data_IF_812842594506
#
_entry.id   IF_812842594506
#
_cell.length_a   1.000
_cell.length_b   1.000
_cell.length_c   1.000
_cell.angle_alpha   90.00
_cell.angle_beta   90.00
_cell.angle_gamma   90.00
#
_symmetry.space_group_name_H-M   'P 1'
#
loop_
_entity.id
_entity.type
_entity.pdbx_description
1 polymer ?
#
# COMPACT_ATOMS: atom_id res chain seq x y z
N UNK A 1 -4.08 10.15 -40.24
CA UNK A 1 -4.17 10.23 -38.87
C UNK A 1 -3.50 9.17 -38.24
N UNK A 2 -1.90 9.67 -37.35
CA UNK A 2 -1.38 8.79 -36.70
C UNK A 2 -2.40 8.51 -35.57
N UNK A 3 -2.73 7.17 -35.31
CA UNK A 3 -2.82 6.56 -34.09
C UNK A 3 -2.23 6.73 -32.87
N UNK A 4 -2.71 7.27 -31.67
CA UNK A 4 -2.14 8.08 -30.67
C UNK A 4 -1.61 6.80 -29.96
N UNK A 5 -0.22 6.21 -29.68
CA UNK A 5 0.39 5.41 -29.27
C UNK A 5 -0.02 4.98 -27.42
N UNK A 6 -0.86 6.31 -26.64
CA UNK A 6 -1.49 5.78 -25.52
C UNK A 6 -2.31 6.88 -25.22
N UNK A 7 -2.91 7.18 -23.78
CA UNK A 7 -4.46 7.90 -23.81
C UNK A 7 -4.07 8.99 -23.29
N UNK A 8 -2.68 9.80 -22.74
CA UNK A 8 -1.73 10.63 -22.52
C UNK A 8 -1.14 11.67 -23.69
N UNK A 9 -1.31 13.15 -23.52
CA UNK A 9 -0.21 13.92 -23.96
C UNK A 9 1.49 13.61 -23.41
N UNK A 10 2.49 13.80 -24.79
CA UNK A 10 3.79 14.04 -24.34
C UNK A 10 3.99 15.58 -24.04
N UNK A 11 4.13 15.44 -22.03
CA UNK A 11 4.78 16.56 -21.37
C UNK A 11 6.03 16.67 -22.49
N UNK A 12 6.35 18.12 -22.67
CA UNK A 12 7.94 18.59 -22.64
C UNK A 12 7.94 19.57 -21.73
N UNK A 13 9.16 19.33 -20.56
CA UNK A 13 9.96 20.66 -19.72
C UNK A 13 10.94 21.64 -20.22
N UNK A 14 9.61 22.58 -20.52
CA UNK A 14 10.67 23.79 -20.87
C UNK A 14 10.99 24.74 -19.70
N UNK A 15 12.13 25.90 -19.78
CA UNK A 15 12.57 26.85 -18.53
C UNK A 15 12.40 28.08 -19.35
N UNK A 16 11.50 28.20 -20.22
CA UNK A 16 11.34 29.54 -21.14
C UNK A 16 10.02 30.58 -19.99
N UNK A 17 9.07 29.83 -18.95
CA UNK A 17 8.26 30.17 -17.75
C UNK A 17 7.14 30.71 -18.85
N UNK A 18 6.93 30.28 -19.48
CA UNK A 18 5.60 30.87 -20.51
C UNK A 18 4.29 29.41 -20.59
N UNK A 19 4.58 28.05 -19.78
CA UNK A 19 3.30 27.57 -19.35
C UNK A 19 4.00 27.07 -18.10
N UNK A 20 2.99 27.21 -16.70
CA UNK A 20 3.48 26.70 -15.58
C UNK A 20 1.99 25.28 -15.29
N UNK A 21 2.77 24.54 -15.04
CA UNK A 21 1.75 23.61 -14.51
C UNK A 21 1.59 23.66 -13.14
N UNK A 22 0.65 23.60 -12.54
CA UNK A 22 0.49 23.96 -10.83
C UNK A 22 1.03 22.61 -10.16
N UNK A 23 0.54 21.33 -10.87
CA UNK A 23 1.04 19.74 -10.10
C UNK A 23 1.97 19.31 -10.94
N UNK A 24 3.72 19.58 -10.74
CA UNK A 24 4.51 19.63 -11.45
C UNK A 24 4.53 17.50 -11.17
N UNK A 25 4.40 17.42 -10.22
CA UNK A 25 4.51 15.69 -9.42
C UNK A 25 3.63 15.24 -10.58
N UNK A 26 2.35 15.43 -11.02
CA UNK A 26 1.57 14.52 -11.68
C UNK A 26 2.61 14.17 -13.00
N UNK A 27 2.92 15.12 -13.54
CA UNK A 27 4.13 14.48 -15.20
C UNK A 27 4.87 13.45 -14.83
N UNK A 28 5.49 13.13 -13.74
CA UNK A 28 6.52 12.02 -13.43
C UNK A 28 5.02 10.59 -13.45
N UNK A 29 4.00 10.89 -12.46
CA UNK A 29 2.66 9.81 -12.81
C UNK A 29 2.59 9.30 -14.11
N UNK A 30 1.77 10.65 -14.72
CA UNK A 30 1.67 10.26 -15.97
C UNK A 30 2.72 9.72 -17.16
N UNK A 31 3.79 9.39 -16.84
CA UNK A 31 4.76 9.08 -17.74
C UNK A 31 4.75 7.67 -17.39
N UNK A 32 5.12 7.55 -15.63
CA UNK A 32 4.89 6.17 -15.59
C UNK A 32 3.95 5.40 -15.65
N UNK A 33 2.31 5.60 -15.55
CA UNK A 33 1.54 4.94 -16.36
C UNK A 33 1.85 5.00 -18.17
N UNK A 34 2.30 6.03 -18.41
CA UNK A 34 2.59 5.46 -19.67
C UNK A 34 3.66 4.55 -20.53
N UNK A 35 4.53 4.47 -19.40
CA UNK A 35 5.77 3.60 -19.83
C UNK A 35 6.03 2.26 -18.89
N UNK A 36 4.98 2.13 -18.20
CA UNK A 36 4.32 0.99 -17.24
C UNK A 36 3.16 0.35 -18.30
N UNK A 37 2.29 0.65 -19.34
CA UNK A 37 1.20 0.27 -20.27
C UNK A 37 0.20 0.40 -19.33
N UNK A 38 -0.14 1.52 -18.14
CA UNK A 38 -1.28 0.67 -17.23
C UNK A 38 -2.37 1.51 -18.03
N UNK A 39 -2.37 2.68 -18.65
CA UNK A 39 -3.84 2.97 -19.40
C UNK A 39 -3.89 2.19 -20.46
N UNK A 40 -2.96 1.34 -21.39
CA UNK A 40 -3.76 0.49 -22.32
C UNK A 40 -3.96 -0.68 -21.36
N UNK A 41 -3.12 -1.31 -20.74
CA UNK A 41 -3.77 -2.93 -19.83
C UNK A 41 -5.62 -2.43 -19.32
N UNK A 42 -5.52 -1.25 -18.87
CA UNK A 42 -6.76 -0.67 -18.43
C UNK A 42 -7.88 -0.77 -19.36
N UNK A 43 -8.12 -0.28 -20.39
CA UNK A 43 -8.43 -0.02 -21.46
C UNK A 43 -8.55 -1.19 -22.00
N UNK A 44 -8.04 -2.30 -21.97
CA UNK A 44 -8.14 -3.49 -22.63
C UNK A 44 -9.52 -4.49 -22.13
N UNK A 45 -8.52 -4.18 -21.04
CA UNK A 45 -9.78 -5.11 -19.25
C UNK A 45 -11.04 -4.58 -19.77
N UNK A 46 -11.35 -2.70 -19.65
CA UNK A 46 -12.90 -2.36 -19.57
C UNK A 46 -13.28 -2.52 -21.10
N UNK A 47 -12.97 -2.82 -22.24
CA UNK A 47 -13.51 -2.50 -23.09
C UNK A 47 -15.00 -3.58 -23.34
N UNK A 48 -15.16 -4.31 -22.81
CA UNK A 48 -16.72 -4.77 -22.16
C UNK A 48 -17.51 -3.75 -21.82
N UNK A 49 -17.42 -2.80 -21.47
CA UNK A 49 -18.12 -1.81 -20.77
C UNK A 49 -18.06 -0.59 -21.84
N UNK A 50 -16.96 -0.49 -22.74
CA UNK A 50 -17.08 0.65 -23.19
C UNK A 50 -18.54 0.22 -24.34
N UNK A 51 -19.09 1.12 -24.15
CA UNK A 51 -20.59 1.86 -25.31
C UNK A 51 -19.64 2.33 -26.57
N UNK A 52 -20.77 2.01 -27.73
CA UNK A 52 -20.11 2.17 -28.82
C UNK A 52 -19.91 3.80 -29.52
N UNK A 53 -20.78 4.46 -29.02
CA UNK A 53 -20.57 5.90 -29.10
C UNK A 53 -19.46 6.48 -28.34
N UNK A 54 -19.07 5.87 -27.39
CA UNK A 54 -17.84 6.55 -26.04
C UNK A 54 -17.34 7.87 -26.88
N UNK A 55 -17.37 8.66 -26.41
CA UNK A 55 -16.28 10.00 -26.31
C UNK A 55 -15.23 9.35 -25.48
N UNK A 56 -15.41 9.27 -24.25
CA UNK A 56 -14.21 8.60 -23.27
C UNK A 56 -14.01 7.66 -22.88
N UNK A 57 -13.31 7.02 -23.15
CA UNK A 57 -12.60 5.49 -22.58
C UNK A 57 -12.55 5.20 -21.10
N UNK A 58 -13.43 3.90 -21.29
CA UNK A 58 -13.45 3.51 -19.43
C UNK A 58 -12.37 3.21 -18.98
N UNK A 59 -11.22 3.36 -19.71
CA UNK A 59 -10.01 2.41 -19.27
C UNK A 59 -9.37 4.33 -18.70
N UNK A 60 -9.45 4.67 -19.17
CA UNK A 60 -8.63 6.39 -19.75
C UNK A 60 -9.22 6.83 -18.24
N UNK A 61 -10.76 6.84 -18.45
CA UNK A 61 -11.52 7.30 -17.12
C UNK A 61 -10.86 6.68 -15.71
N UNK A 62 -10.83 5.38 -15.29
CA UNK A 62 -10.73 4.91 -14.18
C UNK A 62 -9.46 5.24 -14.00
N UNK A 63 -8.26 5.49 -14.61
CA UNK A 63 -6.65 5.65 -14.91
C UNK A 63 -6.80 7.03 -14.33
N UNK A 64 -7.46 8.02 -15.00
CA UNK A 64 -7.68 9.49 -14.51
C UNK A 64 -7.81 9.83 -13.29
N UNK A 65 -8.64 8.95 -12.77
CA UNK A 65 -9.42 9.52 -11.49
C UNK A 65 -8.36 8.67 -10.15
N UNK A 66 -7.35 7.61 -10.92
CA UNK A 66 -6.45 6.79 -9.39
C UNK A 66 -5.72 7.83 -9.90
N UNK A 67 -5.53 8.73 -10.83
CA UNK A 67 -4.57 10.01 -10.92
C UNK A 67 -4.91 10.94 -9.87
N UNK A 68 -5.84 11.13 -9.97
CA UNK A 68 -6.42 12.62 -9.03
C UNK A 68 -6.53 12.10 -7.92
N UNK A 69 -6.69 10.20 -7.62
CA UNK A 69 -6.54 10.41 -6.24
C UNK A 69 -5.12 10.09 -5.24
N UNK A 70 -4.17 9.80 -6.54
CA UNK A 70 -2.72 10.12 -5.96
C UNK A 70 -2.36 11.29 -5.67
N UNK A 71 -2.73 12.06 -6.28
CA UNK A 71 -2.44 13.69 -6.30
C UNK A 71 -3.46 14.71 -5.42
N UNK A 72 -4.20 13.53 -4.61
CA UNK A 72 -4.91 13.86 -3.17
C UNK A 72 -5.80 13.89 -3.19
N UNK A 73 -6.78 13.65 -4.32
CA UNK A 73 -8.19 13.50 -4.52
C UNK A 73 -9.17 12.76 -3.84
N UNK A 74 -10.46 13.03 -2.85
CA UNK A 74 -10.94 12.03 -2.03
C UNK A 74 -11.95 11.52 -2.05
N UNK A 75 -12.99 12.39 -3.81
CA UNK A 75 -14.13 11.81 -4.56
C UNK A 75 -14.01 12.10 -5.95
N UNK A 76 -15.24 11.51 -6.30
CA UNK A 76 -15.61 11.43 -7.62
C UNK A 76 -14.69 13.11 -8.54
N UNK A 77 -15.76 13.84 -8.06
CA UNK A 77 -15.17 15.22 -8.40
C UNK A 77 -14.15 15.60 -8.95
N UNK A 78 -13.26 15.40 -7.97
CA UNK A 78 -11.47 15.67 -8.05
C UNK A 78 -10.93 15.53 -9.05
N UNK A 79 -11.49 14.73 -10.02
CA UNK A 79 -11.36 14.50 -11.60
C UNK A 79 -11.51 16.10 -12.46
N UNK A 80 -11.74 16.95 -11.65
CA UNK A 80 -12.31 18.03 -12.34
C UNK A 80 -10.33 18.78 -12.25
N UNK A 81 -9.33 18.82 -11.30
CA UNK A 81 -8.40 19.19 -11.40
C UNK A 81 -7.74 18.32 -12.13
N UNK A 82 -7.89 17.68 -13.25
CA UNK A 82 -6.62 17.04 -14.27
C UNK A 82 -7.52 17.62 -15.07
N UNK A 83 -8.73 17.73 -15.03
CA UNK A 83 -9.57 18.34 -16.30
C UNK A 83 -9.43 20.26 -16.47
N UNK A 84 -8.82 20.50 -15.41
CA UNK A 84 -8.53 21.99 -15.73
C UNK A 84 -6.76 22.27 -16.33
N UNK A 85 -6.29 20.97 -16.52
CA UNK A 85 -4.76 20.81 -17.49
C UNK A 85 -4.78 19.64 -18.20
N UNK A 86 -6.09 20.00 -19.38
CA UNK A 86 -5.63 19.41 -20.48
C UNK A 86 -3.98 18.81 -21.64
N UNK A 87 -3.27 19.84 -21.37
CA UNK A 87 -1.66 20.00 -21.54
C UNK A 87 -0.92 18.38 -20.97
N UNK A 88 -1.63 18.24 -20.09
CA UNK A 88 -1.00 17.20 -18.85
C UNK A 88 -1.95 15.83 -19.20
N UNK A 89 -3.15 16.00 -19.29
CA UNK A 89 -4.24 14.88 -18.88
C UNK A 89 -4.66 14.56 -20.02
N UNK A 90 -4.82 15.55 -21.20
CA UNK A 90 -5.49 15.35 -22.18
C UNK A 90 -6.72 15.70 -22.03
N UNK A 91 -8.21 14.57 -23.11
CA UNK A 91 -9.43 15.26 -22.88
C UNK A 91 -9.82 14.32 -21.44
N UNK A 92 -10.26 14.71 -20.10
CA UNK A 92 -10.89 14.51 -18.85
C UNK A 92 -12.19 14.00 -18.85
N UNK A 93 -12.90 13.17 -18.33
CA UNK A 93 -14.55 13.06 -18.61
C UNK A 93 -14.69 14.32 -17.36
N UNK A 94 -16.26 14.29 -17.63
CA UNK A 94 -16.66 15.13 -16.80
C UNK A 94 -17.05 14.55 -15.46
N UNK A 95 -17.79 14.86 -13.96
CA UNK A 95 -17.91 13.69 -12.68
C UNK A 95 -19.60 13.38 -12.97
N UNK A 96 -20.40 13.59 -13.54
CA UNK A 96 -21.50 12.81 -13.85
C UNK A 96 -21.20 11.65 -14.88
N UNK A 97 -20.44 12.07 -15.63
CA UNK A 97 -19.77 11.26 -16.85
C UNK A 97 -18.90 9.70 -16.03
N UNK A 98 -17.88 10.32 -15.15
CA UNK A 98 -17.21 9.09 -14.33
C UNK A 98 -18.08 8.44 -13.29
N UNK A 99 -19.16 9.41 -12.76
CA UNK A 99 -20.12 8.43 -11.72
C UNK A 99 -21.12 7.24 -12.21
N UNK A 100 -21.82 7.81 -13.75
CA UNK A 100 -22.09 6.58 -14.84
C UNK A 100 -21.11 5.39 -14.93
N UNK A 101 -20.39 5.34 -14.74
CA UNK A 101 -18.91 4.17 -15.29
C UNK A 101 -19.15 3.89 -13.90
N UNK A 102 -18.88 4.05 -12.65
CA UNK A 102 -18.79 3.58 -12.05
C UNK A 102 -19.91 2.53 -11.38
N UNK A 103 -21.17 3.55 -11.49
CA UNK A 103 -22.14 2.56 -11.26
C UNK A 103 -22.70 1.77 -12.15
N UNK A 104 -22.08 1.67 -13.51
CA UNK A 104 -21.87 0.37 -14.43
C UNK A 104 -20.82 -0.49 -14.35
N UNK A 105 -19.94 -0.06 -13.55
CA UNK A 105 -18.98 -1.47 -13.04
C UNK A 105 -19.36 -1.97 -11.63
N UNK A 106 -19.82 -1.22 -11.12
CA UNK A 106 -20.35 -1.88 -10.13
C UNK A 106 -21.39 -2.63 -9.92
N UNK A 107 -22.65 -2.67 -10.97
CA UNK A 107 -23.83 -3.45 -11.34
C UNK A 107 -23.01 -4.85 -11.98
N UNK A 108 -21.69 -4.63 -12.41
CA UNK A 108 -21.11 -5.67 -13.09
C UNK A 108 -20.40 -6.68 -11.96
N UNK A 109 -20.52 -6.44 -10.48
CA UNK A 109 -19.90 -7.33 -9.63
C UNK A 109 -18.34 -7.55 -9.83
N UNK A 110 -18.45 -8.87 -9.38
CA UNK A 110 -16.63 -9.93 -9.53
C UNK A 110 -16.42 -9.64 -11.26
N UNK A 111 -17.62 -9.46 -12.32
CA UNK A 111 -16.23 -9.49 -13.77
C UNK A 111 -15.79 -8.05 -13.81
N UNK A 112 -16.59 -7.35 -13.46
CA UNK A 112 -15.79 -5.81 -13.70
C UNK A 112 -14.23 -5.64 -12.21
N UNK A 113 -14.78 -6.22 -11.44
CA UNK A 113 -13.19 -6.30 -10.21
C UNK A 113 -12.58 -7.30 -10.48
N UNK A 114 -12.59 -8.32 -11.35
CA UNK A 114 -11.78 -9.40 -12.25
C UNK A 114 -11.20 -8.72 -12.91
N UNK A 115 -11.64 -7.92 -13.89
CA UNK A 115 -11.07 -7.26 -15.01
C UNK A 115 -10.07 -5.95 -14.55
N UNK A 116 -10.62 -5.90 -13.88
CA UNK A 116 -9.24 -4.37 -13.81
C UNK A 116 -8.14 -5.20 -12.61
N UNK A 117 -8.22 -6.15 -11.75
CA UNK A 117 -7.33 -7.07 -10.88
C UNK A 117 -6.56 -7.59 -11.97
N UNK A 118 -6.95 -8.25 -13.19
CA UNK A 118 -6.23 -8.89 -14.10
C UNK A 118 -5.45 -8.06 -14.71
N UNK A 119 -5.65 -6.92 -15.26
CA UNK A 119 -5.04 -5.38 -15.76
C UNK A 119 -3.98 -5.44 -15.01
N UNK A 120 -3.40 -5.02 -13.59
CA UNK A 120 -3.13 -4.32 -12.18
C UNK A 120 -2.14 -5.54 -12.40
N UNK A 121 -2.69 -6.76 -12.31
CA UNK A 121 -1.53 -8.14 -12.42
C UNK A 121 -0.37 -8.42 -13.17
N UNK A 122 -1.14 -7.96 -14.23
CA UNK A 122 -0.51 -8.18 -15.82
C UNK A 122 0.70 -6.65 -15.82
N UNK A 123 0.12 -5.50 -15.21
CA UNK A 123 1.18 -4.38 -15.29
C UNK A 123 2.15 -4.58 -14.14
N UNK A 124 1.81 -5.15 -12.71
CA UNK A 124 2.80 -5.31 -12.05
C UNK A 124 4.03 -6.16 -12.04
N UNK A 125 4.02 -7.26 -12.79
CA UNK A 125 4.56 -8.44 -13.49
C UNK A 125 5.59 -7.32 -14.54
N UNK A 126 4.67 -6.85 -15.64
CA UNK A 126 6.14 -6.08 -16.28
C UNK A 126 6.89 -4.99 -15.35
N UNK A 127 6.44 -4.30 -14.67
CA UNK A 127 6.75 -3.22 -13.40
C UNK A 127 8.17 -4.38 -12.70
N UNK A 128 7.80 -5.26 -11.63
CA UNK A 128 8.87 -6.27 -11.48
C UNK A 128 9.97 -6.06 -12.56
N UNK A 129 9.37 -6.52 -13.66
CA UNK A 129 10.70 -6.88 -15.20
C UNK A 129 11.66 -5.40 -14.72
N UNK A 130 10.94 -4.58 -15.27
CA UNK A 130 11.66 -3.22 -15.30
C UNK A 130 12.37 -2.34 -14.18
N UNK A 131 11.97 -2.87 -12.75
CA UNK A 131 12.58 -2.63 -11.70
C UNK A 131 13.96 -3.35 -11.68
N UNK A 132 13.94 -4.24 -11.91
CA UNK A 132 15.37 -5.41 -11.94
C UNK A 132 15.58 -5.40 -10.19
N UNK A 133 16.92 -5.48 -9.72
CA UNK A 133 17.96 -5.26 -8.74
C UNK A 133 16.67 -4.31 -7.62
N UNK A 134 15.95 -3.32 -7.93
CA UNK A 134 15.02 -2.63 -6.86
C UNK A 134 13.76 -3.76 -7.13
N UNK A 135 13.21 -4.54 -7.69
CA UNK A 135 11.96 -5.16 -7.58
C UNK A 135 11.85 -6.04 -6.47
N UNK A 136 10.66 -6.09 -5.71
CA UNK A 136 10.55 -6.54 -4.51
C UNK A 136 10.87 -8.33 -4.41
N UNK A 137 10.93 -9.06 -5.32
CA UNK A 137 11.47 -9.83 -5.28
C UNK A 137 12.75 -10.47 -6.14
N UNK A 138 13.72 -10.03 -5.63
CA UNK A 138 14.95 -10.22 -5.97
C UNK A 138 15.43 -10.83 -4.37
N UNK A 139 14.99 -11.04 -3.70
CA UNK A 139 15.21 -11.94 -2.54
C UNK A 139 14.04 -13.33 -3.12
N UNK A 140 15.00 -14.24 -2.55
CA UNK A 140 13.65 -15.52 -3.15
C UNK A 140 12.56 -15.97 -3.00
N UNK A 141 12.33 -14.67 -1.77
CA UNK A 141 10.85 -14.96 -0.90
C UNK A 141 10.09 -13.44 -1.28
N UNK A 142 8.93 -13.49 -1.93
CA UNK A 142 8.11 -12.19 -1.38
C UNK A 142 7.05 -12.32 -0.12
N UNK A 143 7.70 -10.93 0.41
CA UNK A 143 6.29 -10.97 1.45
C UNK A 143 5.10 -9.87 1.54
N UNK A 144 3.90 -10.71 1.89
CA UNK A 144 2.50 -10.58 1.85
C UNK A 144 2.12 -10.15 2.96
N UNK A 145 2.10 -8.53 3.45
CA UNK A 145 0.98 -8.06 4.72
C UNK A 145 -0.21 -8.12 4.68
N UNK A 146 -0.79 -8.82 5.25
CA UNK A 146 -2.46 -8.28 5.24
C UNK A 146 -2.32 -8.37 6.76
N UNK A 147 -3.35 -6.94 6.97
CA UNK A 147 -4.19 -5.99 7.59
C UNK A 147 -5.75 -5.32 8.00
N UNK A 148 -6.18 -5.50 8.89
CA UNK A 148 -7.32 -4.79 8.88
C UNK A 148 -7.28 -3.05 9.20
N UNK A 149 -8.12 -2.71 8.41
CA UNK A 149 -8.09 -1.25 8.77
C UNK A 149 -9.69 -0.81 9.02
N UNK A 150 -10.04 0.30 9.82
CA UNK A 150 -10.94 1.08 10.53
C UNK A 150 -10.99 2.43 9.22
N UNK A 151 -11.79 2.24 7.83
CA UNK A 151 -12.39 3.66 7.76
C UNK A 151 -14.01 4.01 8.06
N UNK A 152 -13.65 4.98 8.63
CA UNK A 152 -15.05 6.15 9.70
C UNK A 152 -15.93 6.45 8.43
N UNK A 153 -17.27 6.66 8.60
CA UNK A 153 -17.88 7.01 7.88
C UNK A 153 -18.57 8.00 8.62
N UNK A 154 -19.13 9.66 8.22
CA UNK A 154 -19.73 9.93 8.90
C UNK A 154 -21.33 10.38 8.08
N UNK A 155 -21.81 9.29 7.40
CA UNK A 155 -23.41 8.97 6.74
C UNK A 155 -23.45 7.13 6.90
N UNK A 156 -24.99 7.16 6.43
CA UNK A 156 -25.66 5.74 6.38
C UNK A 156 -24.99 5.36 5.29
N UNK A 157 -23.99 5.25 4.83
CA UNK A 157 -23.39 4.27 3.92
C UNK A 157 -24.21 2.48 4.04
N UNK A 158 -23.51 2.17 3.09
CA UNK A 158 -24.54 0.64 2.73
C UNK A 158 -23.23 0.20 3.11
N UNK A 159 -23.51 -0.95 4.43
CA UNK A 159 -22.63 -1.88 5.09
C UNK A 159 -21.77 -0.85 6.12
N UNK A 160 -21.78 0.46 6.32
CA UNK A 160 -21.20 1.44 7.25
C UNK A 160 -22.35 0.70 8.89
N UNK A 161 -21.81 0.23 9.78
CA UNK A 161 -21.55 -0.73 10.93
C UNK A 161 -20.92 0.20 12.18
N UNK A 162 -21.42 0.03 13.22
CA UNK A 162 -20.42 -0.12 14.43
C UNK A 162 -19.30 -0.81 14.45
N UNK A 163 -18.64 -0.27 14.78
CA UNK A 163 -16.62 -0.90 14.72
C UNK A 163 -16.44 -1.42 16.16
N UNK A 164 -15.74 -2.35 16.53
CA UNK A 164 -14.97 -3.12 17.86
C UNK A 164 -14.01 -1.72 18.29
N UNK A 165 -13.96 -0.90 17.48
CA UNK A 165 -13.41 0.48 18.42
C UNK A 165 -14.41 1.17 19.18
N UNK A 166 -15.32 1.28 18.93
CA UNK A 166 -16.72 2.00 18.72
C UNK A 166 -17.37 3.08 18.03
N UNK A 167 -15.99 2.89 16.93
CA UNK A 167 -16.63 4.35 16.22
C UNK A 167 -17.50 3.36 15.07
N UNK A 168 -18.04 4.20 13.57
CA UNK A 168 -19.05 3.61 13.07
C UNK A 168 -18.40 4.03 11.38
N UNK A 169 -18.61 2.99 10.40
CA UNK A 169 -17.79 3.20 9.36
C UNK A 169 -17.56 1.29 8.85
N UNK A 170 -16.59 1.29 8.00
CA UNK A 170 -16.10 0.00 7.28
C UNK A 170 -15.16 -0.76 7.82
N UNK A 171 -15.00 -1.81 7.85
CA UNK A 171 -13.39 -2.79 8.56
C UNK A 171 -12.73 -3.54 7.23
N UNK A 172 -11.83 -2.83 6.01
CA UNK A 172 -11.58 -3.09 5.06
C UNK A 172 -10.06 -4.26 5.27
N UNK A 173 -10.08 -5.48 4.56
CA UNK A 173 -9.09 -5.86 4.89
C UNK A 173 -7.87 -6.09 3.65
N UNK A 174 -6.81 -5.45 4.24
CA UNK A 174 -5.71 -5.12 2.60
C UNK A 174 -4.67 -5.82 2.86
N UNK A 175 -4.49 -5.69 1.44
CA UNK A 175 -2.48 -6.41 1.46
C UNK A 175 -1.81 -6.01 0.79
N UNK A 176 -0.42 -5.69 1.36
CA UNK A 176 0.55 -4.98 0.57
C UNK A 176 1.37 -6.03 0.68
N UNK A 177 2.61 -5.79 -0.37
CA UNK A 177 4.23 -6.75 -0.81
C UNK A 177 4.88 -5.86 0.53
N UNK A 178 5.97 -6.23 0.94
CA UNK A 178 6.98 -5.87 1.75
C UNK A 178 8.24 -5.56 0.35
N UNK A 179 8.15 -3.81 0.35
CA UNK A 179 9.62 -3.57 -0.25
C UNK A 179 10.71 -3.89 0.47
N UNK A 180 10.61 -4.53 1.27
CA UNK A 180 11.60 -4.13 2.62
C UNK A 180 12.60 -2.64 2.98
N UNK A 181 13.55 -2.74 3.13
CA UNK A 181 14.44 -0.97 3.99
C UNK A 181 14.16 -0.72 2.94
N UNK A 182 13.90 0.53 2.64
CA UNK A 182 13.80 1.64 1.78
C UNK A 182 13.08 1.58 0.52
N UNK A 183 11.69 0.50 0.57
CA UNK A 183 10.81 0.51 -0.35
C UNK A 183 9.26 1.07 0.38
N UNK A 184 8.09 1.78 -0.08
CA UNK A 184 7.07 1.94 0.22
C UNK A 184 6.03 1.02 0.40
N UNK A 185 6.28 -0.46 -0.20
CA UNK A 185 5.52 -1.06 -0.65
C UNK A 185 4.38 -1.31 -1.59
N UNK A 186 3.68 -1.88 -2.53
CA UNK A 186 2.26 -1.68 -3.25
C UNK A 186 1.27 -2.81 -2.58
N UNK A 187 -0.04 -2.26 -2.67
CA UNK A 187 -0.96 -3.06 -2.68
C UNK A 187 -1.12 -3.92 -3.71
N UNK A 188 -1.60 -5.35 -3.04
CA UNK A 188 -2.29 -6.40 -3.61
C UNK A 188 -3.75 -7.08 -3.25
N UNK A 189 -4.06 -6.33 -1.86
CA UNK A 189 -5.46 -6.97 -2.22
C UNK A 189 -6.13 -6.05 -1.63
N UNK A 190 -7.51 -5.59 -1.27
CA UNK A 190 -8.23 -4.64 -0.68
C UNK A 190 -9.89 -5.00 -0.78
N UNK A 191 -10.14 -5.94 0.12
CA UNK A 191 -11.32 -6.30 0.77
C UNK A 191 -12.31 -6.00 1.54
N UNK A 192 -13.31 -4.90 0.89
CA UNK A 192 -14.15 -4.26 1.27
C UNK A 192 -15.10 -5.04 2.33
N UNK A 193 -14.99 -4.61 3.80
CA UNK A 193 -15.82 -5.50 4.75
C UNK A 193 -16.66 -4.80 5.36
N UNK A 194 -18.26 -4.97 5.75
CA UNK A 194 -18.57 -4.19 7.48
C UNK A 194 -18.27 -3.47 8.13
N UNK A 195 -18.69 -2.85 8.75
CA UNK A 195 -17.79 -1.90 10.23
C UNK A 195 -18.11 -3.24 11.41
N UNK A 196 -19.15 -3.62 11.41
CA UNK A 196 -19.05 -5.58 12.55
C UNK A 196 -18.58 -6.19 11.51
N UNK A 197 -17.88 -6.43 11.00
CA UNK A 197 -17.18 -7.22 10.53
C UNK A 197 -15.64 -7.95 11.57
N UNK A 198 -15.98 -9.30 11.38
CA UNK A 198 -15.12 -9.63 12.75
C UNK A 198 -13.49 -9.38 12.31
N UNK A 199 -12.67 -9.33 13.34
CA UNK A 199 -11.23 -8.72 12.92
C UNK A 199 -11.34 -10.53 12.92
N UNK A 200 -11.19 -11.36 13.42
CA UNK A 200 -10.57 -12.87 12.81
C UNK A 200 -11.44 -13.65 12.00
N UNK A 201 -11.91 -13.44 11.53
CA UNK A 201 -13.02 -13.89 10.59
C UNK A 201 -11.71 -14.56 9.46
N UNK A 202 -12.08 -16.15 9.68
CA UNK A 202 -11.59 -16.95 8.90
C UNK A 202 -10.99 -16.89 7.12
N UNK A 203 -12.05 -16.63 6.40
CA UNK A 203 -12.82 -17.29 5.61
C UNK A 203 -12.23 -15.46 4.92
N UNK A 204 -12.64 -13.89 5.36
CA UNK A 204 -11.94 -12.84 5.20
C UNK A 204 -10.52 -13.28 4.80
N UNK A 205 -9.81 -13.66 5.51
CA UNK A 205 -8.26 -13.92 6.14
C UNK A 205 -7.78 -14.68 3.81
N UNK A 206 -8.66 -15.70 4.26
CA UNK A 206 -8.41 -16.57 2.97
C UNK A 206 -8.88 -16.06 2.10
N UNK A 207 -9.70 -15.02 1.59
CA UNK A 207 -10.37 -14.41 0.55
C UNK A 207 -9.17 -13.15 0.73
N UNK A 208 -8.77 -12.37 1.23
CA UNK A 208 -7.78 -11.36 0.82
C UNK A 208 -6.38 -12.18 0.31
N UNK A 209 -6.52 -13.23 1.29
CA UNK A 209 -4.98 -14.26 0.80
C UNK A 209 -4.95 -14.63 -0.71
N UNK A 210 -6.18 -14.99 -1.10
CA UNK A 210 -6.32 -15.20 -2.56
C UNK A 210 -6.37 -14.17 -3.49
N UNK A 211 -6.85 -13.23 -3.42
CA UNK A 211 -6.93 -11.66 -4.13
C UNK A 211 -5.04 -11.30 -3.77
N UNK A 212 -4.59 -11.60 -3.16
CA UNK A 212 -3.27 -10.93 -3.08
C UNK A 212 -2.43 -12.21 -3.80
N UNK A 213 -2.61 -13.05 -3.76
CA UNK A 213 -1.91 -14.13 -4.25
C UNK A 213 -1.90 -14.18 -5.97
N UNK A 214 -3.28 -13.64 -6.37
CA UNK A 214 -3.65 -13.67 -7.87
C UNK A 214 -3.06 -12.44 -8.32
N UNK A 215 -2.29 -11.72 -7.67
CA UNK A 215 -1.80 -10.15 -8.26
C UNK A 215 -0.37 -10.43 -8.11
N UNK A 216 0.43 -11.36 -7.35
CA UNK A 216 1.63 -11.72 -7.69
C UNK A 216 2.19 -12.60 -9.18
N UNK A 217 3.13 -12.36 -9.86
CA UNK A 217 3.77 -13.50 -10.64
C UNK A 217 3.18 -15.08 -10.34
N UNK A 218 2.94 -15.98 -11.28
CA UNK A 218 2.68 -17.73 -11.26
C UNK A 218 3.20 -18.27 -10.01
N UNK A 219 4.67 -18.15 -10.05
CA UNK A 219 5.91 -18.35 -9.71
C UNK A 219 5.83 -17.75 -7.97
N UNK A 220 5.18 -17.30 -7.92
CA UNK A 220 5.01 -16.63 -6.35
C UNK A 220 3.76 -17.37 -5.85
N UNK A 221 2.91 -18.04 -6.48
CA UNK A 221 1.43 -18.03 -6.05
C UNK A 221 0.82 -19.44 -4.81
N UNK A 222 2.33 -20.15 -5.21
CA UNK A 222 2.18 -21.22 -4.60
C UNK A 222 3.66 -21.55 -4.09
N UNK A 223 4.00 -22.54 -3.00
CA UNK A 223 5.47 -23.19 -2.25
C UNK A 223 5.92 -21.70 -1.22
N UNK A 224 6.92 -22.19 -0.85
CA UNK A 224 7.47 -21.00 0.28
C UNK A 224 8.06 -19.95 -0.53
N UNK A 225 7.76 -19.73 -2.09
CA UNK A 225 7.94 -18.36 -2.26
C UNK A 225 7.54 -17.15 -1.89
N UNK A 226 6.46 -17.26 -0.98
CA UNK A 226 5.67 -15.99 -0.66
C UNK A 226 5.64 -16.62 1.17
N UNK A 227 5.95 -15.31 1.70
CA UNK A 227 5.45 -15.49 3.04
C UNK A 227 4.08 -14.10 3.26
N UNK A 228 3.47 -14.84 3.83
CA UNK A 228 2.43 -14.32 4.35
C UNK A 228 2.57 -14.03 5.72
N UNK A 229 2.41 -12.52 6.14
CA UNK A 229 2.17 -12.31 7.60
C UNK A 229 0.98 -11.45 7.60
N UNK A 230 0.61 -11.66 9.20
CA UNK A 230 -0.64 -10.85 9.72
C UNK A 230 -0.21 -10.85 11.52
N UNK A 231 -1.15 -10.05 11.77
CA UNK A 231 -1.41 -10.13 13.15
C UNK A 231 -2.37 -10.62 13.93
N UNK A 232 -2.31 -10.69 15.71
CA UNK A 232 -2.78 -11.84 15.61
C UNK A 232 -4.50 -11.97 15.33
N UNK A 233 -4.97 -11.08 14.74
CA UNK A 233 -6.42 -11.36 14.03
C UNK A 233 -6.32 -12.43 12.69
N UNK A 234 -5.05 -13.06 12.47
CA UNK A 234 -5.01 -13.77 11.53
C UNK A 234 -4.23 -15.39 11.99
N UNK A 235 -4.34 -15.05 12.90
CA UNK A 235 -3.84 -16.28 14.08
C UNK A 235 -5.28 -17.66 14.21
N UNK A 236 -5.74 -17.74 13.86
CA UNK A 236 -6.92 -18.51 13.70
C UNK A 236 -6.32 -20.36 12.77
N UNK A 237 -7.11 -20.78 13.62
CA UNK A 237 -6.87 -22.34 13.06
C UNK A 237 -7.12 -22.71 11.67
N UNK A 238 -8.00 -22.21 10.83
CA UNK A 238 -8.90 -22.78 9.57
C UNK A 238 -7.58 -21.63 8.72
N UNK A 239 -7.38 -20.39 9.00
CA UNK A 239 -6.84 -19.40 8.44
C UNK A 239 -5.20 -20.42 8.01
N UNK A 240 -4.48 -20.71 9.22
CA UNK A 240 -2.88 -21.27 9.17
C UNK A 240 -3.05 -22.90 8.75
N UNK A 241 -3.99 -23.25 8.35
CA UNK A 241 -4.76 -24.35 7.89
C UNK A 241 -4.64 -24.35 6.72
N UNK A 242 -5.26 -23.49 5.93
CA UNK A 242 -5.52 -22.91 4.36
C UNK A 242 -3.72 -22.28 4.26
N UNK A 243 -3.22 -21.71 4.83
CA UNK A 243 -1.57 -21.25 4.55
C UNK A 243 -0.84 -22.67 4.27
N UNK A 244 -0.71 -23.70 5.09
CA UNK A 244 -0.47 -25.13 4.99
C UNK A 244 -0.76 -26.02 4.54
N UNK A 245 -2.08 -25.94 3.90
CA UNK A 245 -2.61 -26.82 3.14
C UNK A 245 -1.42 -27.46 1.84
N UNK A 246 -1.20 -28.79 1.60
CA UNK A 246 -0.45 -29.25 0.92
C UNK A 246 -0.79 -29.24 -0.56
N UNK A 247 0.14 -29.13 -1.74
CA UNK A 247 0.07 -28.25 -2.71
C UNK A 247 0.05 -26.98 -2.95
N UNK A 248 -0.57 -26.00 -1.84
CA UNK A 248 -0.32 -24.73 -1.51
C UNK A 248 1.34 -24.26 -1.17
N UNK A 249 1.74 -24.89 0.41
CA UNK A 249 2.79 -24.64 0.88
C UNK A 249 3.25 -23.31 1.52
N UNK A 250 2.46 -22.57 1.61
CA UNK A 250 3.13 -21.30 1.67
C UNK A 250 3.71 -20.75 2.56
N UNK A 251 4.76 -19.62 2.72
CA UNK A 251 5.21 -19.52 3.98
C UNK A 251 4.60 -18.32 5.09
N UNK A 252 4.02 -19.12 6.04
CA UNK A 252 3.38 -17.65 7.27
C UNK A 252 4.13 -16.94 8.44
N UNK A 253 4.02 -16.12 8.53
CA UNK A 253 4.21 -15.56 10.26
C UNK A 253 3.15 -14.70 10.75
N UNK A 254 2.51 -15.35 11.32
CA UNK A 254 1.01 -15.13 11.93
C UNK A 254 0.99 -14.62 13.50
N UNK A 255 0.08 -13.80 13.88
CA UNK A 255 0.55 -13.70 15.28
C UNK A 255 -0.54 -14.46 15.75
N UNK A 256 0.04 -14.80 17.02
CA UNK A 256 -1.21 -15.71 18.03
C UNK A 256 -1.33 -14.68 19.13
N UNK A 257 -2.82 -14.96 19.64
CA UNK A 257 -3.21 -13.94 20.64
C UNK A 257 -2.76 -15.54 22.11
N UNK A 258 -2.24 -14.46 22.87
CA UNK A 258 -1.48 -15.36 24.01
C UNK A 258 -2.87 -15.28 25.06
N UNK A 259 -2.79 -17.14 25.35
CA UNK A 259 -3.70 -17.94 25.95
C UNK A 259 -3.27 -17.95 27.55
N UNK A 260 -3.99 -18.73 27.98
CA UNK A 260 -3.40 -19.18 29.57
C UNK A 260 -2.53 -20.39 29.16
N UNK A 261 -2.78 -20.81 28.51
CA UNK A 261 -1.95 -22.24 28.12
C UNK A 261 -0.72 -21.85 27.47
N UNK A 262 -0.97 -20.39 26.55
CA UNK A 262 0.26 -20.27 26.29
C UNK A 262 1.48 -19.72 27.43
N UNK A 263 0.74 -18.98 28.08
CA UNK A 263 1.28 -18.19 29.21
C UNK A 263 2.03 -19.03 30.25
N UNK A 264 1.55 -20.02 30.77
CA UNK A 264 1.91 -21.00 31.47
C UNK A 264 3.10 -21.79 30.89
N UNK A 265 2.96 -21.92 29.95
CA UNK A 265 3.96 -22.67 29.00
C UNK A 265 5.45 -21.59 28.78
N UNK A 266 4.84 -20.33 28.62
CA UNK A 266 6.55 -19.48 28.60
C UNK A 266 7.10 -19.19 29.66
N UNK A 267 6.12 -19.39 31.41
CA UNK A 267 6.56 -19.21 33.08
C UNK A 267 7.72 -20.38 32.72
N UNK A 268 7.36 -21.34 32.28
CA UNK A 268 8.23 -22.59 32.47
C UNK A 268 9.68 -22.94 31.48
N UNK A 269 9.58 -22.07 30.39
CA UNK A 269 11.37 -21.28 29.70
C UNK A 269 12.31 -21.05 30.46
N UNK A 270 13.45 -22.05 30.69
CA UNK A 270 14.68 -21.88 31.18
C UNK A 270 15.26 -20.30 30.71
N UNK A 271 15.98 -19.88 31.38
CA UNK A 271 16.64 -19.14 30.90
C UNK A 271 17.93 -18.79 29.89
N UNK A 272 17.92 -20.17 30.31
CA UNK A 272 19.37 -20.71 29.14
C UNK A 272 18.51 -20.78 27.52
N UNK A 273 17.51 -20.97 27.37
CA UNK A 273 16.52 -21.20 26.39
C UNK A 273 16.21 -19.57 25.33
N UNK A 274 16.68 -18.43 26.11
CA UNK A 274 16.27 -17.47 25.69
C UNK A 274 16.88 -16.70 24.81
N UNK A 275 17.03 -16.42 23.86
CA UNK A 275 18.03 -15.52 22.90
C UNK A 275 17.82 -14.42 22.95
N UNK A 276 18.76 -13.73 22.87
CA UNK A 276 18.68 -11.47 22.68
C UNK A 276 17.34 -11.76 20.75
N UNK A 277 16.65 -10.89 21.19
CA UNK A 277 16.59 -9.99 19.99
C UNK A 277 17.52 -9.67 19.06
N UNK A 278 17.07 -9.25 17.86
CA UNK A 278 18.04 -8.51 17.21
C UNK A 278 17.81 -7.34 16.29
N UNK A 279 18.07 -6.47 16.20
CA UNK A 279 17.93 -5.05 14.79
C UNK A 279 18.19 -5.36 13.49
N UNK A 280 17.57 -4.32 12.74
CA UNK A 280 17.92 -4.65 11.12
C UNK A 280 18.94 -4.75 10.72
N UNK A 281 20.52 -4.05 11.52
CA UNK A 281 21.74 -4.00 11.22
C UNK A 281 22.19 -5.35 12.15
N UNK A 282 21.63 -6.08 12.83
CA UNK A 282 22.50 -7.61 13.03
C UNK A 282 22.85 -7.12 14.98
N UNK A 283 22.56 -6.02 15.11
CA UNK A 283 22.74 -5.29 16.78
C UNK A 283 21.78 -6.41 17.41
N UNK A 284 22.26 -6.63 18.82
CA UNK A 284 21.11 -6.99 19.89
C UNK A 284 20.49 -5.89 20.29
N UNK A 285 19.21 -6.67 20.20
CA UNK A 285 18.51 -5.26 21.16
C UNK A 285 18.23 -5.15 22.27
N UNK A 286 18.40 -4.52 23.06
CA UNK A 286 17.85 -4.47 24.25
C UNK A 286 17.03 -4.21 25.12
N UNK A 287 16.62 -5.20 26.45
CA UNK A 287 15.32 -5.47 26.96
C UNK A 287 14.45 -6.61 26.21
N UNK A 288 14.66 -7.33 24.95
CA UNK A 288 14.18 -8.00 24.18
C UNK A 288 14.88 -9.48 24.11
N UNK A 289 14.03 -10.29 24.32
CA UNK A 289 14.27 -11.93 23.95
C UNK A 289 13.60 -12.82 23.23
N UNK A 290 13.91 -13.85 23.00
CA UNK A 290 13.18 -14.49 22.07
C UNK A 290 13.22 -15.98 22.20
N UNK A 291 12.09 -16.62 22.46
CA UNK A 291 12.55 -18.49 22.92
C UNK A 291 11.45 -19.11 21.96
N UNK A 292 11.40 -20.26 21.75
CA UNK A 292 10.37 -21.25 20.88
C UNK A 292 9.59 -22.40 22.08
N UNK A 293 8.52 -22.51 21.80
CA UNK A 293 7.86 -23.21 22.24
C UNK A 293 7.35 -24.24 21.53
N UNK A 294 7.65 -25.50 22.20
CA UNK A 294 7.15 -27.06 22.01
C UNK A 294 5.98 -27.33 22.55
N UNK A 295 5.52 -29.25 22.34
CA UNK A 295 4.73 -29.36 22.75
C UNK A 295 3.48 -29.99 22.58
N UNK A 296 2.97 -30.34 23.57
CA UNK A 296 1.02 -30.26 22.91
C UNK A 296 0.66 -29.06 23.02
N UNK A 297 0.85 -28.20 22.69
CA UNK A 297 0.56 -26.70 22.70
C UNK A 297 0.51 -26.60 20.88
N UNK A 298 1.21 -27.62 20.20
CA UNK A 298 1.18 -27.15 19.04
C UNK A 298 -0.22 -28.72 18.64
N UNK A 299 -0.85 -29.31 19.11
CA UNK A 299 -2.06 -29.94 19.07
C UNK A 299 -2.99 -28.90 18.37
N UNK A 300 -3.26 -30.12 17.38
CA UNK A 300 -4.35 -29.75 16.46
C UNK A 300 -3.77 -28.41 15.61
N UNK A 301 -3.25 -27.96 15.18
CA UNK A 301 -1.91 -27.15 14.45
C UNK A 301 -1.20 -27.50 12.99
N UNK A 302 -1.14 -26.88 12.21
CA UNK A 302 -0.67 -27.97 10.70
C UNK A 302 0.94 -28.48 11.49
N UNK A 303 0.86 -29.55 10.64
CA UNK A 303 2.19 -30.25 10.81
C UNK A 303 3.28 -29.55 10.55
N UNK A 304 4.43 -29.23 11.39
CA UNK A 304 5.68 -28.81 11.02
C UNK A 304 5.26 -26.44 11.18
N UNK A 305 4.00 -26.68 12.21
CA UNK A 305 4.48 -25.27 12.76
C UNK A 305 5.43 -25.01 13.65
N UNK A 306 5.86 -23.55 14.04
CA UNK A 306 7.24 -23.16 15.02
C UNK A 306 5.79 -22.50 15.62
N UNK A 307 6.07 -22.38 17.08
CA UNK A 307 5.31 -21.01 17.66
C UNK A 307 6.41 -20.08 18.77
N UNK A 308 6.79 -18.91 18.26
CA UNK A 308 8.11 -18.01 18.55
C UNK A 308 7.40 -17.32 19.50
N UNK A 309 7.73 -17.15 20.67
CA UNK A 309 7.62 -16.29 22.01
C UNK A 309 8.55 -14.98 21.60
N UNK A 310 7.92 -13.65 22.02
CA UNK A 310 9.11 -12.69 22.29
C UNK A 310 8.86 -12.38 23.55
N UNK A 311 9.92 -11.57 24.71
CA UNK A 311 9.24 -11.22 25.59
C UNK A 311 9.90 -9.78 24.99
N UNK A 312 9.52 -8.69 25.46
CA UNK A 312 10.27 -7.14 26.11
C UNK A 312 10.05 -6.03 26.92
N UNK A 313 11.04 -5.63 27.22
CA UNK A 313 9.97 -4.64 28.23
C UNK A 313 9.52 -3.37 27.71
N UNK A 314 8.18 -3.52 28.55
CA UNK A 314 7.17 -2.28 28.39
C UNK A 314 7.81 -1.23 28.03
N UNK A 315 6.92 -0.18 26.84
CA UNK A 315 7.36 0.98 27.29
C UNK A 315 7.30 2.11 28.34
N UNK A 316 7.71 3.10 28.76
CA UNK A 316 7.69 3.65 29.98
C UNK A 316 6.84 4.15 29.92
N UNK A 317 5.91 3.87 31.09
CA UNK A 317 4.37 4.40 31.34
C UNK A 317 3.27 3.33 30.63
N UNK A 318 3.57 1.82 30.03
CA UNK A 318 2.54 0.72 29.56
C UNK A 318 2.24 0.25 30.71
N UNK A 319 0.48 0.35 30.77
CA UNK A 319 -0.21 -0.76 31.79
C UNK A 319 0.43 -1.85 31.43
N UNK A 320 0.71 -2.69 32.49
CA UNK A 320 1.26 -4.33 32.28
C UNK A 320 -0.32 -5.17 32.30
N UNK A 321 -0.78 -6.03 31.21
CA UNK A 321 -1.58 -7.14 30.68
C UNK A 321 -1.19 -8.32 31.48
N UNK A 322 -2.34 -9.31 31.86
CA UNK A 322 -2.31 -10.17 32.75
C UNK A 322 -1.38 -11.51 32.18
N UNK A 323 -1.57 -11.42 30.69
CA UNK A 323 -0.32 -12.14 29.79
C UNK A 323 1.34 -11.40 30.27
N UNK A 324 1.24 -10.46 30.65
CA UNK A 324 2.88 -10.41 30.69
C UNK A 324 3.00 -11.20 32.05
N UNK A 325 4.75 -11.32 31.69
CA UNK A 325 5.08 -12.68 32.62
C UNK A 325 6.62 -11.56 33.28
N UNK A 326 6.57 -11.49 34.31
CA UNK A 326 8.07 -11.14 35.18
C UNK A 326 8.25 -9.27 34.74
N UNK A 327 6.88 -8.84 34.54
CA UNK A 327 6.72 -7.39 33.92
C UNK A 327 7.18 -6.99 32.77
N UNK A 328 7.70 -8.11 31.73
CA UNK A 328 7.80 -8.22 30.33
C UNK A 328 6.49 -8.43 29.59
N UNK A 329 6.36 -7.84 28.78
CA UNK A 329 5.22 -7.72 27.35
C UNK A 329 5.70 -9.06 26.95
N UNK A 330 4.77 -10.26 26.41
CA UNK A 330 4.81 -10.87 25.86
C UNK A 330 3.90 -11.12 24.81
N UNK A 331 4.53 -11.59 23.74
CA UNK A 331 4.29 -11.57 22.21
C UNK A 331 4.64 -12.89 21.60
N UNK A 332 3.67 -13.59 20.65
CA UNK A 332 3.92 -14.74 19.73
C UNK A 332 3.94 -14.88 18.64
N UNK A 333 3.98 -15.62 17.69
CA UNK A 333 3.51 -15.57 16.60
C UNK A 333 4.06 -17.00 15.96
N UNK A 334 3.04 -17.83 15.40
CA UNK A 334 3.16 -18.56 14.70
C UNK A 334 4.04 -18.89 13.09
N UNK A 335 4.72 -19.36 12.90
CA UNK A 335 5.65 -19.55 11.51
C UNK A 335 5.88 -21.38 10.90
N UNK A 336 6.04 -21.54 9.86
CA UNK A 336 6.10 -22.71 9.64
C UNK A 336 8.02 -23.06 9.11
N UNK A 337 8.72 -21.92 9.09
CA UNK A 337 9.98 -21.66 7.95
C UNK A 337 11.07 -22.43 9.56
N UNK A 338 11.92 -23.53 8.70
CA UNK A 338 12.70 -24.51 9.71
C UNK A 338 14.56 -24.20 9.62
N UNK A 339 14.52 -23.41 8.47
CA UNK A 339 16.39 -23.18 8.24
C UNK A 339 16.42 -21.63 8.49
N UNK A 340 16.25 -20.88 9.88
CA UNK A 340 16.33 -19.36 10.46
C UNK A 340 16.78 -19.29 11.67
N UNK A 341 17.41 -18.78 11.88
CA UNK A 341 17.26 -18.17 13.59
C UNK A 341 16.15 -17.73 14.40
N UNK A 342 16.02 -17.97 15.98
CA UNK A 342 14.66 -17.83 16.30
C UNK A 342 14.82 -15.95 16.06
N UNK A 343 15.93 -15.59 16.10
CA UNK A 343 15.71 -14.01 16.70
C UNK A 343 15.76 -13.44 15.09
N UNK A 344 16.00 -13.70 13.96
CA UNK A 344 15.99 -13.57 12.41
C UNK A 344 14.37 -13.81 12.32
N UNK A 345 13.48 -14.67 12.72
CA UNK A 345 12.37 -14.93 12.56
C UNK A 345 11.62 -14.00 13.31
N UNK A 346 11.81 -13.49 14.43
CA UNK A 346 11.29 -12.52 14.82
C UNK A 346 11.33 -10.79 14.71
N UNK A 347 12.64 -11.13 14.45
CA UNK A 347 12.95 -9.46 13.31
C UNK A 347 11.84 -9.57 12.30
N UNK A 348 12.09 -10.55 11.74
CA UNK A 348 10.61 -10.47 10.19
C UNK A 348 9.72 -10.33 10.81
N UNK A 349 9.19 -11.09 11.45
CA UNK A 349 7.63 -10.94 11.93
C UNK A 349 7.64 -9.88 12.56
N UNK A 350 8.16 -8.83 13.23
CA UNK A 350 8.14 -7.63 13.54
C UNK A 350 8.31 -6.27 13.13
N UNK A 351 9.00 -6.42 11.69
CA UNK A 351 8.99 -5.61 10.27
C UNK A 351 7.67 -5.94 9.54
N UNK A 352 6.80 -6.39 9.98
CA UNK A 352 5.31 -6.28 9.98
C UNK A 352 4.50 -4.86 9.96
N UNK A 353 5.44 -4.36 11.10
CA UNK A 353 5.30 -2.75 11.83
C UNK A 353 5.07 -2.12 10.65
N UNK A 354 5.77 -2.25 9.33
CA UNK A 354 5.74 -1.42 7.71
C UNK A 354 4.62 -1.29 7.12
N UNK A 355 3.51 -2.39 7.04
CA UNK A 355 2.22 -2.54 6.77
C UNK A 355 1.69 -1.37 7.58
N UNK A 356 1.75 -0.82 8.46
CA UNK A 356 0.87 0.43 9.34
C UNK A 356 1.12 2.32 8.68
N UNK A 357 2.72 1.91 8.57
CA UNK A 357 2.68 2.93 7.18
C UNK A 357 2.45 2.78 6.04
N UNK A 358 2.48 1.74 5.60
CA UNK A 358 0.91 1.83 4.39
C UNK A 358 0.03 1.72 3.80
N UNK A 359 -0.68 1.69 5.11
CA UNK A 359 -1.95 2.18 5.43
C UNK A 359 -1.86 3.52 6.21
N UNK A 360 -1.30 4.10 6.50
CA UNK A 360 -1.41 5.22 6.75
C UNK A 360 -0.91 6.50 5.18
N UNK A 361 -0.47 5.67 3.94
CA UNK A 361 -0.25 5.92 3.17
C UNK A 361 -0.96 5.96 2.29
N UNK A 362 -2.01 5.05 2.39
CA UNK A 362 -3.46 4.62 1.89
C UNK A 362 -4.25 5.98 1.92
N UNK A 363 -4.70 6.03 3.76
CA UNK A 363 -5.22 6.69 4.28
C UNK A 363 -5.23 8.25 3.65
N UNK A 364 -4.04 8.78 3.03
CA UNK A 364 -3.56 9.83 2.57
C UNK A 364 -4.07 9.93 0.92
N UNK A 365 -4.24 8.75 0.39
CA UNK A 365 -4.54 8.38 -0.74
C UNK A 365 -6.09 7.88 -1.59
N UNK A 366 -6.81 8.16 -0.58
CA UNK A 366 -8.30 7.78 -0.75
C UNK A 366 -8.91 6.89 -0.22
N UNK A 367 -8.11 5.91 0.67
CA UNK A 367 -8.90 4.93 1.54
C UNK A 367 -9.63 5.67 2.91
N UNK A 368 -8.99 7.03 3.13
CA UNK A 368 -9.68 7.87 4.31
C UNK A 368 -11.44 8.09 4.77
N UNK A 369 -11.52 7.73 2.88
CA UNK A 369 -13.20 7.85 2.75
C UNK A 369 -13.64 7.17 1.94
N UNK A 370 -14.93 6.40 1.91
CA UNK A 370 -15.74 5.95 1.07
C UNK A 370 -16.96 6.50 0.23
N UNK A 371 -16.03 7.39 -1.06
CA UNK A 371 -17.10 8.66 -1.11
C UNK A 371 -18.35 7.59 -1.81
N UNK A 372 -18.76 6.53 -2.09
CA UNK A 372 -20.34 6.20 -2.70
C UNK A 372 -21.31 5.78 -1.62
N UNK A 373 -22.27 5.52 -1.85
CA UNK A 373 -23.58 5.65 -1.14
C UNK A 373 -23.41 3.58 -1.07
N UNK A 374 -23.53 3.16 -2.21
CA UNK A 374 -23.36 1.76 -2.36
C UNK A 374 -21.65 0.89 -2.11
N UNK A 375 -22.03 -0.57 -1.71
CA UNK A 375 -21.02 -1.17 -1.07
C UNK A 375 -20.39 -2.16 -1.99
N UNK A 376 -20.96 -2.14 -3.78
CA UNK A 376 -20.48 -2.58 -4.91
C UNK A 376 -19.43 -0.96 -5.32
N UNK A 377 -20.37 0.25 -4.98
CA UNK A 377 -19.78 1.55 -5.75
C UNK A 377 -18.23 1.47 -4.98
N UNK A 378 -18.50 1.47 -3.82
CA UNK A 378 -16.84 1.44 -2.74
C UNK A 378 -16.11 0.11 -3.09
N UNK A 379 -16.84 -0.81 -3.63
CA UNK A 379 -15.39 -1.41 -4.32
C UNK A 379 -14.72 -1.51 -5.40
N UNK A 380 -15.08 -0.90 -6.47
CA UNK A 380 -14.78 -0.04 -7.56
C UNK A 380 -13.84 1.06 -6.82
N UNK A 381 -14.46 1.83 -5.56
CA UNK A 381 -13.43 2.56 -5.48
C UNK A 381 -11.91 2.43 -4.96
N UNK A 382 -12.01 1.01 -3.92
CA UNK A 382 -10.82 0.86 -3.68
C UNK A 382 -10.13 0.21 -4.42
N UNK A 383 -10.56 -0.37 -5.60
CA UNK A 383 -9.66 -0.99 -6.60
C UNK A 383 -8.86 0.62 -7.61
N UNK A 384 -9.88 2.10 -7.48
CA UNK A 384 -9.21 2.95 -7.35
C UNK A 384 -8.36 3.19 -6.82
N UNK A 385 -8.19 3.08 -5.80
CA UNK A 385 -7.31 3.72 -4.23
C UNK A 385 -6.11 2.60 -4.42
N UNK A 386 -6.19 1.55 -4.97
CA UNK A 386 -5.20 0.56 -4.95
C UNK A 386 -4.09 0.91 -5.99
N UNK A 387 -5.16 1.38 -7.29
CA UNK A 387 -3.93 1.93 -8.61
C UNK A 387 -3.37 3.66 -7.93
N UNK A 388 -3.86 3.76 -7.54
CA UNK A 388 -3.19 5.18 -6.81
C UNK A 388 -2.17 4.84 -6.18
N UNK A 389 -2.44 3.80 -5.52
CA UNK A 389 -1.09 3.39 -4.33
C UNK A 389 0.08 2.63 -5.53
N UNK A 390 -0.09 1.75 -6.07
CA UNK A 390 0.41 0.92 -7.14
C UNK A 390 1.34 1.89 -7.53
N UNK A 391 0.76 3.48 -8.37
CA UNK A 391 1.62 4.43 -9.19
C UNK A 391 2.68 5.01 -7.91
N UNK A 392 1.71 5.19 -6.80
CA UNK A 392 3.04 5.87 -6.27
C UNK A 392 4.06 5.11 -5.43
N UNK A 393 4.03 3.79 -5.66
CA UNK A 393 4.82 2.79 -5.13
C UNK A 393 5.79 2.75 -6.36
N UNK A 394 5.25 2.45 -7.58
CA UNK A 394 5.66 1.94 -8.78
C UNK A 394 6.74 2.89 -9.83
N UNK A 395 6.50 4.59 -9.27
CA UNK A 395 7.17 5.72 -9.94
C UNK A 395 8.34 5.91 -8.98
N UNK A 396 8.32 5.64 -7.97
CA UNK A 396 9.58 5.90 -6.93
C UNK A 396 10.82 4.95 -7.44
N UNK A 397 10.01 3.57 -7.35
CA UNK A 397 10.83 2.31 -7.66
C UNK A 397 11.60 2.38 -8.95
N UNK A 398 10.71 3.09 -9.76
CA UNK A 398 11.31 2.76 -11.31
C UNK A 398 12.26 4.33 -11.66
N UNK A 399 11.71 4.93 -10.94
CA UNK A 399 12.36 6.60 -11.43
C UNK A 399 13.13 7.62 -10.39
N UNK A 400 13.22 7.16 -9.17
CA UNK A 400 14.00 7.86 -8.33
C UNK A 400 14.74 7.29 -7.60
N UNK A 401 16.00 7.56 -6.61
CA UNK A 401 17.42 7.05 -6.14
C UNK A 401 17.65 7.82 -5.02
N UNK A 402 18.32 7.17 -4.28
CA UNK A 402 18.15 7.49 -3.01
C UNK A 402 17.15 7.66 -1.64
N UNK A 403 17.22 9.33 -0.98
CA UNK A 403 16.15 9.10 -0.18
C UNK A 403 14.61 9.63 -0.89
N UNK A 404 14.89 9.61 -1.62
CA UNK A 404 13.56 10.17 -2.91
C UNK A 404 12.94 9.15 -3.08
N UNK A 405 13.06 8.05 -3.16
CA UNK A 405 12.60 6.69 -3.36
C UNK A 405 11.16 6.65 -1.95
N UNK A 406 11.83 6.99 -0.57
CA UNK A 406 11.19 7.13 0.27
C UNK A 406 10.13 7.87 0.82
N UNK A 407 9.86 8.83 -0.35
CA UNK A 407 9.05 9.86 0.17
C UNK A 407 7.32 9.87 -0.19
N UNK A 408 7.02 9.75 1.03
CA UNK A 408 5.73 9.91 1.09
C UNK A 408 4.66 10.44 0.27
N UNK A 409 3.05 9.90 0.00
CA UNK A 409 2.54 10.44 -1.14
C UNK A 409 2.46 12.19 -1.34
N UNK A 410 2.66 12.83 -0.34
CA UNK A 410 2.54 14.28 0.13
C UNK A 410 3.70 15.10 -0.56
N UNK A 411 4.59 14.56 -0.81
CA UNK A 411 6.22 15.27 -0.72
C UNK A 411 6.41 14.72 -2.56
N UNK A 412 5.71 13.55 -2.79
CA UNK A 412 5.61 13.48 -4.23
C UNK A 412 4.71 13.88 -5.37
N UNK A 413 3.68 14.58 -4.27
CA UNK A 413 2.92 15.76 -5.29
C UNK A 413 3.67 16.77 -5.61
N UNK A 414 4.08 17.38 -4.41
CA UNK A 414 4.89 18.93 -4.86
C UNK A 414 6.46 18.50 -4.38
N UNK A 415 7.22 17.67 -5.25
CA UNK A 415 8.52 17.99 -5.01
C UNK A 415 9.27 18.96 -5.30
N UNK A 416 10.51 19.25 -4.42
CA UNK A 416 11.38 20.37 -4.85
C UNK A 416 11.70 20.71 -5.83
N UNK A 417 12.01 19.19 -6.73
CA UNK A 417 12.88 19.82 -7.65
C UNK A 417 12.47 19.88 -8.66
N UNK A 418 11.02 20.21 -8.92
CA UNK A 418 10.13 20.69 -10.17
C UNK A 418 10.06 22.34 -9.94
N UNK A 419 10.28 22.49 -8.66
CA UNK A 419 10.42 24.27 -8.33
C UNK A 419 11.32 24.65 -9.48
N UNK A 420 11.15 25.09 -10.66
CA UNK A 420 11.93 26.03 -10.99
C UNK A 420 12.01 27.16 -10.35
N UNK A 421 13.54 27.67 -10.47
CA UNK A 421 14.19 28.21 -9.55
C UNK A 421 13.14 29.96 -9.59
N UNK A 422 13.15 29.93 -8.98
CA UNK A 422 12.16 31.48 -8.96
C UNK A 422 13.30 32.52 -9.49
N UNK A 423 13.51 32.62 -10.68
CA UNK A 423 14.69 33.94 -11.06
C UNK A 423 14.56 35.12 -10.39
N UNK A 424 15.71 34.97 -9.55
CA UNK A 424 15.69 36.46 -8.03
C UNK A 424 15.94 37.54 -9.32
N UNK A 425 15.00 38.30 -8.77
CA UNK A 425 14.97 39.48 -9.46
C UNK A 425 15.62 40.33 -8.33
N UNK A 426 16.68 40.13 -8.59
CA UNK A 426 17.61 41.43 -8.48
C UNK A 426 17.58 42.93 -9.21
N UNK A 427 16.68 43.64 -8.59
CA UNK A 427 16.25 44.81 -8.76
C UNK A 427 17.76 45.66 -8.71
N UNK A 428 18.15 45.63 -9.95
CA UNK A 428 19.22 46.71 -10.26
C UNK A 428 18.49 47.62 -10.17
N UNK A 429 19.31 48.58 -8.88
CA UNK A 429 19.08 50.23 -8.26
C UNK A 429 19.54 50.56 -10.24
N UNK A 430 19.25 51.55 -11.02
CA UNK A 430 20.07 52.26 -11.69
C UNK A 430 21.16 52.94 -10.54
N UNK A 431 22.49 52.95 -11.15
CA UNK A 431 23.24 53.64 -10.77
C UNK A 431 22.81 55.18 -11.67
N UNK A 432 22.44 56.02 -10.88
CA UNK A 432 22.83 57.62 -11.28
C UNK A 432 24.27 57.79 -11.34
N UNK A 433 24.22 58.91 -12.73
CA UNK A 433 26.44 59.01 -12.90
C UNK A 433 26.23 60.25 -12.01
N UNK A 434 27.57 59.83 -11.50
CA UNK A 434 28.15 61.40 -10.65
C UNK A 434 27.74 62.60 -10.98
N UNK A 435 27.86 63.47 -10.05
CA UNK A 435 27.72 64.64 -10.37
C UNK A 435 28.97 65.76 -10.37
N UNK A 436 29.57 66.15 -11.59
CA UNK A 436 30.77 67.09 -11.65
C UNK A 436 30.71 68.08 -10.50
N UNK A 437 31.25 68.01 -9.15
CA UNK A 437 31.86 69.12 -8.53
C UNK A 437 32.79 70.02 -8.84
N UNK A 438 32.63 70.89 -9.57
CA UNK A 438 33.98 71.81 -9.80
C UNK A 438 33.05 73.58 -9.22
N UNK A 439 34.47 74.33 -8.70
CA UNK A 439 33.94 75.36 -7.77
C UNK A 439 34.58 76.87 -8.25
N UNK A 440 33.99 77.96 -7.62
CA UNK A 440 34.11 78.52 -7.77
C UNK A 440 34.53 79.60 -8.75
N UNK A 441 33.72 81.40 -9.01
CA UNK A 441 34.91 81.95 -9.32
C UNK A 441 33.74 83.33 -9.82
N UNK A 442 33.84 84.12 -8.16
CA UNK A 442 33.72 85.75 -8.07
C UNK A 442 32.05 86.21 -8.06
#
# INVERSE_FOLDING_TARGET
>A
MKQPIGSYPHVRVRDDGRAVVSQAGSVLLVETVRKIGLDQAISAALTPWRRPRAVHDPGKMLVDLALAVALGGDCLADIALLRSEPAVFGPVASDPTVSRLIGTLAASGEKALTAIRTARSEVRRRVWELADDRAPDVGAQVTVDLDGVLVVAHSDKQDAAPTWKKTYGHHPLMGFVDHGPGGTGEPVAALLRPGNAGSNTAADHITAARLALAQLPKKYRRGRRTLIRCDSAGGTHEFVAWLAQRGRWLSYSVGMVITEAIHEHVLKIPASAWTPAVESHGEIRDGAWVAELTGDLLDGWPQGIRLIVRKERPHPGAQLRITDADGMRITCFATNTLNRPIAQLELRHRLRARAEDRIRAARATGLRNLPLHTTAQNGIWLEIVQIALDLLAWMPMLALTGRARLWEPRRLRFPPVLRSRPARHHRSAQDSPPRPALALGR
#
